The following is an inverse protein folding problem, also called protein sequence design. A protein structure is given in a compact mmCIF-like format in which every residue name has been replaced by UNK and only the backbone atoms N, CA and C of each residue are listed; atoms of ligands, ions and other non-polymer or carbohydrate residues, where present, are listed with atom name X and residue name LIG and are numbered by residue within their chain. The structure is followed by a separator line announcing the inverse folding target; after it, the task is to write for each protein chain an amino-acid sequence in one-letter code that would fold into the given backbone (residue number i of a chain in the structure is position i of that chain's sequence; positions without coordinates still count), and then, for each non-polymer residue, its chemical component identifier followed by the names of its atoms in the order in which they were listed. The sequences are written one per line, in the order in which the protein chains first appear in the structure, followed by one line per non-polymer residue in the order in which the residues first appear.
data_IF_658300257744
#
_entry.id   IF_658300257744
#
_cell.length_a   1.000
_cell.length_b   1.000
_cell.length_c   1.000
_cell.angle_alpha   90.00
_cell.angle_beta   90.00
_cell.angle_gamma   90.00
#
_symmetry.space_group_name_H-M   'P 1'
#
loop_
_entity.id
_entity.type
_entity.pdbx_description
1 polymer ?
#
# COMPACT_ATOMS: atom_id res chain seq x y z
N UNK A 1 -26.97 -36.86 16.70
CA UNK A 1 -26.18 -35.76 16.30
C UNK A 1 -26.84 -34.44 15.50
N UNK A 2 -28.03 -34.57 14.70
CA UNK A 2 -28.95 -33.93 13.94
C UNK A 2 -29.46 -32.88 15.16
N UNK A 3 -29.97 -33.66 15.70
CA UNK A 3 -31.03 -33.19 17.68
C UNK A 3 -30.58 -32.47 17.91
N UNK A 4 -28.74 -32.30 18.62
CA UNK A 4 -28.30 -31.52 19.34
C UNK A 4 -27.84 -30.11 18.11
N UNK A 5 -27.48 -30.42 16.92
CA UNK A 5 -27.09 -29.52 16.05
C UNK A 5 -28.13 -28.45 15.86
N UNK A 6 -29.86 -29.02 15.31
CA UNK A 6 -31.07 -28.35 14.88
C UNK A 6 -31.35 -27.47 16.30
N UNK A 7 -31.03 -27.63 17.66
CA UNK A 7 -31.16 -27.34 18.61
C UNK A 7 -30.05 -26.00 19.30
N UNK A 8 -29.14 -26.12 18.90
CA UNK A 8 -28.17 -25.44 19.14
C UNK A 8 -28.08 -24.51 17.45
N UNK A 9 -28.48 -24.55 16.72
CA UNK A 9 -28.41 -23.84 15.60
C UNK A 9 -28.47 -22.52 16.01
N UNK A 10 -28.79 -21.53 16.52
CA UNK A 10 -28.84 -19.87 16.74
C UNK A 10 -27.41 -20.16 17.59
N UNK A 11 -26.97 -21.02 18.44
CA UNK A 11 -25.83 -20.19 18.98
C UNK A 11 -23.83 -20.82 18.33
N UNK A 12 -24.41 -21.84 17.51
CA UNK A 12 -23.69 -22.17 16.40
C UNK A 12 -23.68 -20.69 15.44
N UNK A 13 -24.28 -19.99 15.12
CA UNK A 13 -24.75 -19.43 13.66
C UNK A 13 -24.29 -17.83 14.91
N UNK A 14 -24.42 -17.39 15.97
CA UNK A 14 -24.02 -16.45 16.56
C UNK A 14 -22.40 -16.75 17.16
N UNK A 15 -21.90 -17.55 17.03
CA UNK A 15 -20.32 -17.89 17.09
C UNK A 15 -20.14 -17.74 15.54
N UNK A 16 -20.41 -18.21 14.80
CA UNK A 16 -20.08 -18.11 13.29
C UNK A 16 -20.00 -16.25 13.27
N UNK A 17 -21.20 -15.54 13.40
CA UNK A 17 -21.42 -13.84 13.03
C UNK A 17 -20.15 -13.17 14.14
N UNK A 18 -20.08 -13.69 15.21
CA UNK A 18 -18.83 -13.29 16.10
C UNK A 18 -17.59 -13.25 15.48
N UNK A 19 -16.80 -14.26 14.81
CA UNK A 19 -15.52 -14.32 14.26
C UNK A 19 -15.49 -13.65 12.40
N UNK A 20 -16.72 -13.90 12.28
CA UNK A 20 -16.73 -13.22 11.24
C UNK A 20 -16.65 -10.94 11.54
N UNK A 21 -17.24 -10.79 12.38
CA UNK A 21 -16.89 -9.41 12.90
C UNK A 21 -15.44 -9.06 13.72
N UNK A 22 -15.54 -10.04 14.32
CA UNK A 22 -13.77 -9.97 14.69
C UNK A 22 -12.71 -9.92 13.52
N UNK A 23 -12.80 -10.51 12.56
CA UNK A 23 -12.18 -10.76 11.33
C UNK A 23 -12.53 -9.38 10.33
N UNK A 24 -13.72 -8.70 10.18
CA UNK A 24 -13.89 -7.47 9.26
C UNK A 24 -13.20 -6.12 10.63
N UNK A 25 -13.28 -6.09 11.84
CA UNK A 25 -12.86 -5.37 12.56
C UNK A 25 -11.26 -5.30 12.84
N UNK A 26 -10.26 -6.36 12.76
CA UNK A 26 -8.96 -6.47 12.14
C UNK A 26 -8.57 -6.44 11.30
N UNK A 27 -8.98 -6.75 9.90
CA UNK A 27 -8.94 -5.98 8.57
C UNK A 27 -9.27 -4.85 8.37
N UNK A 28 -10.02 -3.84 9.07
CA UNK A 28 -10.30 -3.00 9.07
C UNK A 28 -8.92 -2.01 9.51
N UNK A 29 -7.55 -2.08 8.90
CA UNK A 29 -6.88 -1.36 9.53
C UNK A 29 -6.97 0.16 8.26
N UNK A 30 -6.98 1.24 9.08
CA UNK A 30 -6.59 2.47 8.48
C UNK A 30 -5.22 1.88 7.63
N UNK A 31 -5.28 1.87 6.03
CA UNK A 31 -3.97 1.73 5.49
C UNK A 31 -2.69 2.42 5.83
N UNK A 32 -3.32 4.04 6.17
CA UNK A 32 -2.43 4.57 6.43
C UNK A 32 -1.40 4.87 7.54
N UNK A 33 -2.67 4.65 8.45
CA UNK A 33 -1.87 4.75 9.98
C UNK A 33 -0.63 3.75 10.05
N UNK A 34 -0.78 2.63 9.00
CA UNK A 34 -0.12 1.18 9.43
C UNK A 34 1.23 1.15 8.69
N UNK A 35 1.17 1.91 7.22
CA UNK A 35 2.36 2.28 6.51
C UNK A 35 3.21 3.07 7.69
N UNK A 36 3.10 4.14 8.58
CA UNK A 36 3.59 4.75 9.13
C UNK A 36 4.89 3.62 10.21
N UNK A 37 4.26 2.31 10.80
CA UNK A 37 4.85 1.66 11.51
C UNK A 37 5.77 1.03 11.30
N UNK A 38 5.15 -0.01 9.46
CA UNK A 38 5.84 -0.86 9.32
C UNK A 38 6.79 0.15 7.70
N UNK A 39 7.04 0.97 7.83
CA UNK A 39 7.09 1.38 6.44
C UNK A 39 8.54 1.21 5.90
N UNK A 40 8.37 0.44 5.01
CA UNK A 40 9.23 -0.10 3.49
C UNK A 40 9.30 0.92 2.31
N UNK A 41 10.98 1.10 1.40
CA UNK A 41 10.66 1.79 0.16
C UNK A 41 10.97 0.87 -1.13
N UNK A 42 10.54 1.32 -2.04
CA UNK A 42 10.92 1.32 -3.35
C UNK A 42 10.91 1.92 -4.57
N UNK A 43 11.12 1.51 -5.36
CA UNK A 43 11.08 2.81 -6.72
C UNK A 43 9.89 2.41 -7.27
N UNK A 44 8.56 3.47 -7.48
CA UNK A 44 7.80 2.91 -8.57
C UNK A 44 8.32 3.90 -9.93
N UNK A 45 7.83 3.39 -11.01
CA UNK A 45 8.02 3.74 -12.25
C UNK A 45 6.44 4.24 -12.77
N UNK A 46 6.42 5.58 -13.51
CA UNK A 46 4.89 6.00 -13.74
C UNK A 46 5.05 5.19 -15.23
N UNK A 47 4.06 4.66 -15.45
CA UNK A 47 3.91 3.95 -16.77
C UNK A 47 2.91 4.63 -17.73
N UNK A 48 1.93 5.66 -17.43
CA UNK A 48 1.15 6.69 -18.21
C UNK A 48 1.51 7.79 -18.35
N UNK A 49 0.79 8.28 -19.28
CA UNK A 49 0.36 9.85 -19.55
C UNK A 49 -1.05 10.11 -18.33
N UNK A 50 -0.93 11.44 -18.01
CA UNK A 50 -1.93 11.85 -17.45
C UNK A 50 -3.45 11.27 -18.26
N UNK A 51 -4.35 10.47 -17.39
CA UNK A 51 -5.87 10.07 -17.99
C UNK A 51 -6.67 10.12 -17.32
N UNK A 52 -7.32 10.31 -17.77
CA UNK A 52 -9.13 10.01 -17.23
C UNK A 52 -9.49 8.39 -17.73
N UNK A 53 -9.35 7.50 -16.36
CA UNK A 53 -9.72 5.99 -16.27
C UNK A 53 -11.27 6.06 -16.08
N UNK A 54 -12.24 5.46 -16.48
CA UNK A 54 -13.94 4.84 -16.31
C UNK A 54 -13.78 4.62 -15.11
N UNK A 55 -12.81 3.67 -14.70
CA UNK A 55 -12.36 2.90 -13.60
C UNK A 55 -12.20 2.97 -12.15
N UNK A 56 -10.59 3.78 -12.64
CA UNK A 56 -9.82 3.80 -11.49
C UNK A 56 -9.33 5.61 -11.16
N UNK A 57 -10.19 6.14 -11.93
CA UNK A 57 -10.36 7.52 -11.39
C UNK A 57 -9.63 8.58 -12.83
N UNK A 58 -8.93 9.74 -12.02
CA UNK A 58 -8.25 10.61 -12.56
C UNK A 58 -6.80 10.41 -12.21
N UNK A 59 -5.99 10.39 -13.20
CA UNK A 59 -4.25 10.16 -12.63
C UNK A 59 -3.33 9.59 -13.45
N UNK A 60 -2.29 9.68 -13.44
CA UNK A 60 -1.06 9.03 -13.67
C UNK A 60 -1.27 6.96 -13.11
N UNK A 61 -1.06 6.65 -13.74
CA UNK A 61 -0.40 5.03 -13.59
C UNK A 61 0.61 4.93 -13.17
N UNK A 62 0.92 4.26 -12.05
CA UNK A 62 2.65 4.03 -11.64
C UNK A 62 2.63 2.28 -10.83
N UNK A 63 3.68 1.91 -11.26
CA UNK A 63 4.25 0.12 -11.14
C UNK A 63 4.99 0.32 -10.13
N UNK A 64 5.07 -0.42 -9.56
CA UNK A 64 6.23 -0.78 -8.60
C UNK A 64 6.54 -2.45 -7.98
N UNK A 65 7.40 -2.76 -7.78
CA UNK A 65 8.04 -4.62 -7.56
C UNK A 65 8.25 -4.74 -5.98
N UNK A 66 7.63 -5.68 -5.20
CA UNK A 66 7.65 -5.69 -4.02
C UNK A 66 8.44 -7.62 -3.84
N UNK A 67 8.96 -8.08 -3.30
CA UNK A 67 9.21 -9.41 -3.42
C UNK A 67 9.03 -9.87 -5.12
N UNK A 68 9.54 -9.25 -5.94
CA UNK A 68 9.35 -9.86 -7.30
C UNK A 68 8.10 -10.01 -7.73
N UNK A 69 6.84 -9.04 -7.17
CA UNK A 69 5.19 -9.65 -7.28
C UNK A 69 5.37 -7.97 -7.78
N UNK A 70 4.32 -7.53 -8.68
CA UNK A 70 4.35 -6.30 -9.59
C UNK A 70 3.10 -6.03 -8.82
N UNK A 71 2.72 -4.58 -8.15
CA UNK A 71 1.99 -3.79 -7.74
C UNK A 71 1.54 -2.59 -9.16
N UNK A 72 0.18 -2.16 -8.71
CA UNK A 72 0.11 -0.58 -9.63
C UNK A 72 -0.87 -0.03 -9.06
N UNK A 73 -1.13 1.05 -9.19
CA UNK A 73 -1.88 2.48 -8.59
C UNK A 73 -2.14 3.42 -9.76
N UNK A 74 -2.75 4.35 -9.31
CA UNK A 74 -3.02 5.43 -9.87
C UNK A 74 -3.32 6.69 -9.00
N UNK A 75 -2.51 7.34 -9.87
CA UNK A 75 -2.33 9.10 -8.35
C UNK A 75 -2.74 10.33 -9.35
N UNK A 76 -3.14 10.92 -8.65
CA UNK A 76 -4.08 12.25 -9.05
C UNK A 76 -2.79 13.16 -9.06
N UNK A 77 -1.63 13.17 -9.78
CA UNK A 77 -0.39 14.59 -9.50
C UNK A 77 -0.31 14.21 -10.99
N UNK A 78 0.07 15.50 -11.56
CA UNK A 78 0.82 15.43 -13.06
C UNK A 78 2.47 15.00 -12.97
N UNK A 79 2.53 13.54 -13.13
CA UNK A 79 4.09 13.54 -13.18
C UNK A 79 4.15 12.55 -14.66
N UNK A 80 5.72 12.75 -14.90
CA UNK A 80 6.16 12.61 -15.90
C UNK A 80 6.08 11.54 -16.02
N UNK A 81 5.96 10.64 -17.28
CA UNK A 81 5.55 9.27 -17.80
C UNK A 81 7.17 8.91 -17.71
N UNK A 82 7.56 7.84 -17.47
CA UNK A 82 8.82 6.95 -17.18
C UNK A 82 9.90 7.13 -16.35
N UNK A 83 9.87 8.46 -15.45
CA UNK A 83 10.32 8.97 -14.48
C UNK A 83 9.80 7.88 -13.43
N UNK A 84 10.69 7.79 -12.31
CA UNK A 84 11.15 7.28 -11.33
C UNK A 84 10.62 8.03 -10.03
N UNK A 85 10.18 7.52 -9.18
CA UNK A 85 10.03 7.93 -7.84
C UNK A 85 10.42 7.11 -6.47
N UNK A 86 10.63 7.98 -5.61
CA UNK A 86 10.68 7.14 -4.49
C UNK A 86 8.83 6.49 -3.65
N UNK A 87 8.75 5.20 -3.32
CA UNK A 87 7.43 4.91 -2.68
C UNK A 87 7.74 4.50 -1.64
N UNK A 88 6.77 4.79 -0.66
CA UNK A 88 6.59 3.62 0.85
C UNK A 88 5.70 3.15 0.46
N UNK A 89 5.69 1.99 1.19
CA UNK A 89 4.65 1.07 0.91
C UNK A 89 4.69 0.28 2.64
N UNK A 90 3.46 -0.08 3.27
CA UNK A 90 3.36 -1.31 4.50
C UNK A 90 4.38 -2.14 4.25
N UNK A 91 5.02 -3.18 4.62
CA UNK A 91 5.76 -4.62 4.58
C UNK A 91 4.56 -5.63 4.68
N UNK A 92 3.94 -5.55 5.57
CA UNK A 92 2.85 -6.46 5.68
C UNK A 92 1.66 -6.00 3.94
N UNK A 93 1.11 -5.24 4.01
CA UNK A 93 0.11 -4.77 3.11
C UNK A 93 0.63 -4.10 1.84
N UNK A 94 1.66 -4.32 0.78
CA UNK A 94 2.23 -3.58 -0.26
C UNK A 94 1.42 -2.72 -1.15
N UNK A 95 0.05 -3.44 -1.08
CA UNK A 95 -0.97 -2.42 -1.58
C UNK A 95 -1.36 -1.19 -0.90
N UNK A 96 -1.19 -1.04 0.39
CA UNK A 96 -0.94 0.26 1.07
C UNK A 96 0.58 1.52 0.63
N UNK A 97 0.17 1.80 0.26
CA UNK A 97 1.34 2.86 -0.23
C UNK A 97 1.35 3.99 -0.71
N UNK A 98 2.15 5.60 -0.82
CA UNK A 98 2.29 6.40 -0.84
C UNK A 98 3.31 6.86 -1.70
N UNK A 99 2.98 7.46 -3.02
CA UNK A 99 4.18 8.27 -3.83
C UNK A 99 4.99 9.28 -3.51
N UNK A 100 6.03 9.25 -3.31
CA UNK A 100 6.35 10.60 -3.16
C UNK A 100 7.09 11.81 -3.94
N UNK A 101 6.32 12.12 -4.80
CA UNK A 101 6.20 12.68 -5.86
C UNK A 101 7.69 13.77 -5.71
N UNK A 102 8.07 14.55 -4.73
CA UNK A 102 9.12 15.18 -4.19
C UNK A 102 10.26 14.45 -4.19
N UNK A 103 10.66 13.66 -4.56
CA UNK A 103 12.10 12.36 -4.36
C UNK A 103 12.18 11.34 -5.43
N UNK A 104 12.15 12.41 -6.88
CA UNK A 104 12.39 11.48 -8.09
C UNK A 104 14.30 10.58 -8.01
N UNK A 105 13.77 9.52 -8.45
CA UNK A 105 14.81 8.38 -8.36
C UNK A 105 15.68 8.26 -10.01
N UNK A 106 16.82 9.05 -10.49
CA UNK A 106 17.50 9.11 -11.45
C UNK A 106 18.56 7.77 -11.72
N UNK A 107 18.91 7.22 -10.73
CA UNK A 107 20.28 6.00 -10.27
C UNK A 107 19.19 4.44 -10.63
N UNK A 108 20.09 4.02 -11.02
CA UNK A 108 19.28 2.35 -11.33
C UNK A 108 20.25 1.90 -10.07
N UNK A 109 19.37 2.24 -8.62
CA UNK A 109 19.62 1.94 -7.54
C UNK A 109 18.97 0.27 -7.54
N UNK A 110 20.01 -0.79 -7.14
CA UNK A 110 19.10 -2.18 -6.64
C UNK A 110 18.11 -2.13 -5.30
N UNK A 111 16.69 -2.69 -5.96
CA UNK A 111 16.15 -2.36 -4.83
C UNK A 111 16.45 -4.47 -4.15
N UNK A 112 16.32 -4.38 -3.10
CA UNK A 112 15.98 -5.30 -2.09
C UNK A 112 14.69 -5.87 -2.40
N UNK A 113 14.83 -7.24 -2.21
CA UNK A 113 13.39 -8.05 -2.42
C UNK A 113 13.02 -7.45 -1.29
N UNK A 114 12.52 -7.09 -0.23
CA UNK A 114 11.58 -6.81 0.89
C UNK A 114 11.55 -5.20 0.95
N UNK A 115 12.39 -4.44 -0.07
CA UNK A 115 12.18 -2.85 0.45
C UNK A 115 13.49 -2.31 0.79
N UNK A 116 14.01 -0.77 0.60
CA UNK A 116 14.55 -0.31 2.12
C UNK A 116 14.59 0.12 3.24
N UNK A 117 14.99 0.32 4.26
CA UNK A 117 14.74 1.05 5.14
C UNK A 117 15.35 2.33 4.73
N UNK A 118 14.94 3.34 5.70
CA UNK A 118 15.20 4.54 6.09
C UNK A 118 16.72 5.10 5.71
N UNK A 119 17.37 3.90 6.12
CA UNK A 119 18.81 4.35 6.79
C UNK A 119 19.60 3.50 5.34
N UNK A 120 18.61 2.80 4.09
CA UNK A 120 19.12 2.08 3.38
C UNK A 120 19.00 2.78 2.24
N UNK A 121 18.60 3.96 2.38
CA UNK A 121 18.08 4.51 0.63
C UNK A 121 19.67 4.67 0.32
N UNK A 122 19.20 5.33 -1.42
CA UNK A 122 20.28 5.61 -1.58
C UNK A 122 20.23 7.11 -2.06
N UNK A 123 19.34 7.93 -1.55
CA UNK A 123 19.27 9.37 -1.66
C UNK A 123 19.18 9.84 -0.29
N UNK A 124 19.18 10.90 -0.30
CA UNK A 124 19.21 11.60 1.38
C UNK A 124 17.78 12.28 0.98
N UNK A 125 16.82 11.51 2.33
CA UNK A 125 15.50 12.03 2.53
C UNK A 125 15.05 12.81 4.49
N UNK A 126 13.79 13.03 4.31
CA UNK A 126 13.65 13.59 5.56
C UNK A 126 12.43 13.08 6.08
N UNK A 127 12.69 12.21 6.98
CA UNK A 127 11.53 11.65 7.84
C UNK A 127 10.28 12.34 8.24
N UNK A 128 10.66 13.36 8.59
CA UNK A 128 9.64 14.27 8.87
C UNK A 128 8.66 14.69 7.83
N UNK A 129 9.13 14.64 6.68
CA UNK A 129 8.32 15.34 5.59
C UNK A 129 8.15 14.12 5.34
N UNK A 130 8.34 13.09 5.37
CA UNK A 130 7.72 11.61 5.06
C UNK A 130 6.19 11.29 5.23
N UNK A 131 6.58 11.62 6.79
CA UNK A 131 5.86 11.43 7.88
C UNK A 131 4.32 12.19 7.87
N UNK A 132 4.39 13.66 7.51
CA UNK A 132 3.66 14.26 7.02
C UNK A 132 2.71 13.92 6.20
N UNK A 133 3.92 13.96 4.47
CA UNK A 133 3.07 12.94 3.40
C UNK A 133 2.32 12.11 3.93
N UNK A 134 2.58 11.38 4.43
CA UNK A 134 1.99 10.14 4.73
C UNK A 134 0.54 10.13 5.34
N UNK A 135 0.77 11.34 6.42
CA UNK A 135 -0.99 11.82 7.48
C UNK A 135 -1.79 12.42 6.67
N UNK A 136 -0.90 13.22 5.72
CA UNK A 136 -2.06 14.41 5.16
C UNK A 136 -2.72 13.70 3.44
N UNK A 137 -2.41 12.42 3.55
CA UNK A 137 -3.17 11.77 2.94
C UNK A 137 -4.43 10.88 2.95
#
# INVERSE_FOLDING_TARGET
MKKIIDKNFHLILISLVIIVIGYWYLSSSDGLKDISKRKKYTIALTVSDWHHKDTNGIGVDYEYFVNSIKYSNTINLDLKKGQKYLLVFDSIIPENNVLLDIYPINSFSLVPLNGWKINELPIKVDSSKINNIILER
#
